data_IF_458868922385
#
_entry.id   IF_458868922385
#
_cell.length_a   1.000
_cell.length_b   1.000
_cell.length_c   1.000
_cell.angle_alpha   90.00
_cell.angle_beta   90.00
_cell.angle_gamma   90.00
#
_symmetry.space_group_name_H-M   'P 1'
#
loop_
_entity.id
_entity.type
_entity.pdbx_description
1 polymer ?
#
# COMPACT_ATOMS: atom_id res chain seq x y z
N UNK A 1 -2.02 15.93 20.22
CA UNK A 1 -2.83 15.21 19.81
C UNK A 1 -3.78 14.39 20.69
N UNK A 2 -5.11 14.49 20.33
CA UNK A 2 -5.84 14.37 21.49
C UNK A 2 -5.88 12.13 20.69
N UNK A 3 -6.03 11.54 21.99
CA UNK A 3 -6.07 10.19 21.91
C UNK A 3 -7.30 9.63 21.08
N UNK A 4 -8.38 10.41 21.22
CA UNK A 4 -9.71 10.38 20.32
C UNK A 4 -9.12 9.76 18.74
N UNK A 5 -8.53 11.07 17.94
CA UNK A 5 -7.96 10.81 16.76
C UNK A 5 -6.95 9.83 16.52
N UNK A 6 -6.11 9.50 17.48
CA UNK A 6 -5.64 8.40 17.14
C UNK A 6 -6.26 7.00 16.98
N UNK A 7 -7.63 6.77 17.67
CA UNK A 7 -8.56 5.61 17.50
C UNK A 7 -9.04 5.78 16.58
N UNK A 8 -9.13 7.19 15.97
CA UNK A 8 -10.14 6.92 14.54
C UNK A 8 -9.10 6.92 13.32
N UNK A 9 -7.78 7.35 13.36
CA UNK A 9 -6.75 7.09 12.65
C UNK A 9 -5.85 5.67 12.47
N UNK A 10 -6.42 4.81 13.30
CA UNK A 10 -6.24 3.05 13.88
C UNK A 10 -7.40 2.77 13.59
N UNK A 11 -8.42 2.45 12.90
CA UNK A 11 -9.97 1.84 13.28
C UNK A 11 -9.49 0.97 13.26
N UNK A 12 -10.35 0.29 14.77
CA UNK A 12 -10.06 -1.37 15.58
C UNK A 12 -9.85 -2.12 14.75
N UNK A 13 -8.60 -2.36 14.15
CA UNK A 13 -7.86 -3.83 13.41
C UNK A 13 -8.35 -4.70 14.80
N UNK A 14 -9.48 -5.48 14.15
CA UNK A 14 -9.67 -6.96 15.05
C UNK A 14 -8.77 -8.22 14.97
N UNK A 15 -7.69 -7.97 13.95
CA UNK A 15 -6.56 -8.68 14.17
C UNK A 15 -5.57 -8.15 13.04
N UNK A 16 -4.15 -8.66 13.59
CA UNK A 16 -3.51 -8.48 12.27
C UNK A 16 -2.11 -9.26 12.02
N UNK A 17 -1.75 -9.66 11.08
CA UNK A 17 -0.61 -10.09 10.74
C UNK A 17 1.06 -9.55 9.83
N UNK A 18 2.12 -9.60 10.25
CA UNK A 18 3.65 -9.13 9.54
C UNK A 18 3.76 -9.92 8.33
N UNK A 19 3.33 -9.69 7.17
CA UNK A 19 3.74 -10.86 5.81
C UNK A 19 5.12 -10.72 6.18
N UNK A 20 5.87 -9.81 5.29
CA UNK A 20 7.35 -9.17 5.17
C UNK A 20 8.14 -10.03 3.51
N UNK A 21 6.46 -9.67 3.09
CA UNK A 21 6.60 -10.53 1.65
C UNK A 21 7.37 -9.39 0.91
N UNK A 22 8.09 -9.84 -0.42
CA UNK A 22 8.54 -8.82 -1.13
C UNK A 22 8.25 -9.36 -2.49
N UNK A 23 8.10 -8.48 -3.42
CA UNK A 23 8.43 -8.92 -5.04
C UNK A 23 8.88 -7.32 -6.07
N UNK A 24 9.51 -8.20 -6.93
CA UNK A 24 10.44 -7.00 -8.10
C UNK A 24 11.50 -7.08 -7.60
N UNK A 25 12.55 -6.61 -8.33
CA UNK A 25 14.08 -6.12 -8.28
C UNK A 25 14.36 -4.10 -8.93
N UNK A 26 15.21 -3.61 -7.95
CA UNK A 26 15.85 -2.41 -8.31
C UNK A 26 14.52 -1.67 -8.03
N UNK A 27 14.19 -0.44 -9.44
CA UNK A 27 13.12 0.39 -9.33
C UNK A 27 11.43 -0.04 -8.99
N UNK A 28 11.33 -1.57 -9.12
CA UNK A 28 9.68 -2.36 -9.42
C UNK A 28 10.17 -3.13 -7.83
N UNK A 29 11.23 -3.23 -6.95
CA UNK A 29 10.99 -3.67 -5.66
C UNK A 29 10.23 -3.03 -4.69
N UNK A 30 8.68 -3.95 -4.11
CA UNK A 30 8.26 -3.72 -3.69
C UNK A 30 7.67 -4.60 -2.37
N UNK A 31 7.33 -4.31 -1.71
CA UNK A 31 7.20 -4.86 0.28
C UNK A 31 5.54 -4.53 0.39
N UNK A 32 5.19 -6.44 0.86
CA UNK A 32 3.65 -6.58 1.69
C UNK A 32 3.98 -6.69 2.75
N UNK A 33 4.19 -5.22 3.45
CA UNK A 33 4.50 -5.28 5.20
C UNK A 33 3.43 -6.23 5.68
N UNK A 34 1.90 -6.05 5.76
CA UNK A 34 1.16 -6.44 6.46
C UNK A 34 -0.62 -7.06 5.87
N UNK A 35 -0.74 -7.87 6.68
CA UNK A 35 -2.22 -8.41 6.32
C UNK A 35 -3.29 -7.80 7.80
N UNK A 36 -4.72 -7.35 7.06
CA UNK A 36 -5.26 -6.67 8.77
C UNK A 36 -6.58 -7.56 8.66
N UNK A 37 -7.61 -7.68 9.43
CA UNK A 37 -8.78 -7.91 9.45
C UNK A 37 -9.68 -6.46 10.64
N UNK A 38 -10.40 -6.01 9.66
CA UNK A 38 -11.80 -5.12 10.65
C UNK A 38 -12.70 -5.63 10.10
N UNK A 39 -13.60 -6.23 11.19
CA UNK A 39 -14.95 -6.79 10.96
C UNK A 39 -14.84 -7.35 10.20
N UNK A 40 -16.19 -7.20 9.09
CA UNK A 40 -15.77 -8.61 7.83
C UNK A 40 -14.81 -8.18 6.32
N UNK A 41 -14.00 -7.00 6.86
CA UNK A 41 -13.11 -6.25 6.07
C UNK A 41 -11.91 -6.91 5.97
N UNK A 42 -11.48 -7.01 4.89
CA UNK A 42 -9.65 -7.56 4.59
C UNK A 42 -9.16 -6.94 3.82
N UNK A 43 -7.93 -6.42 4.39
CA UNK A 43 -6.81 -5.47 4.43
C UNK A 43 -5.68 -6.15 3.70
N UNK A 44 -4.90 -5.36 2.76
CA UNK A 44 -3.59 -5.84 2.80
C UNK A 44 -2.62 -4.60 2.10
N UNK A 45 -1.65 -4.54 2.82
CA UNK A 45 -0.08 -2.91 2.58
C UNK A 45 0.71 -3.33 1.46
N UNK A 46 0.85 -2.29 0.81
CA UNK A 46 1.73 -2.58 -0.19
C UNK A 46 2.73 -1.30 0.58
N UNK A 47 3.82 -1.58 -0.05
CA UNK A 47 4.58 -0.19 0.25
C UNK A 47 5.90 -0.35 -1.19
N UNK A 48 5.78 0.92 -1.84
CA UNK A 48 6.29 0.67 -2.85
C UNK A 48 7.64 2.49 -3.41
N UNK A 49 8.32 2.64 -3.78
CA UNK A 49 9.01 3.46 -4.20
C UNK A 49 8.50 4.04 -5.83
N UNK A 50 8.47 5.47 -5.73
CA UNK A 50 8.81 6.29 -7.11
C UNK A 50 9.98 5.99 -7.52
N UNK A 51 10.39 5.84 -9.15
CA UNK A 51 11.37 6.24 -9.34
C UNK A 51 12.11 7.96 -9.14
N UNK A 52 13.49 7.69 -9.40
CA UNK A 52 13.77 8.82 -9.53
C UNK A 52 13.64 10.15 -10.25
N UNK A 53 13.41 9.90 -11.42
CA UNK A 53 12.88 10.14 -12.67
C UNK A 53 11.43 10.76 -12.31
N UNK A 54 10.26 9.69 -11.78
CA UNK A 54 9.28 9.77 -11.57
C UNK A 54 8.77 11.33 -10.34
N UNK A 55 9.81 11.09 -9.45
CA UNK A 55 9.81 12.11 -8.26
C UNK A 55 10.46 13.32 -8.83
N UNK A 56 11.28 13.05 -9.77
CA UNK A 56 11.86 14.77 -10.35
C UNK A 56 10.55 15.53 -11.01
N UNK A 57 9.99 14.62 -11.73
CA UNK A 57 9.32 15.24 -12.57
C UNK A 57 7.89 15.76 -11.81
N UNK A 58 7.25 14.80 -10.76
CA UNK A 58 6.26 15.23 -9.79
C UNK A 58 6.93 16.33 -9.19
N UNK A 59 7.84 16.71 -8.33
CA UNK A 59 8.07 17.90 -7.41
C UNK A 59 8.55 18.88 -8.80
N UNK A 60 8.82 18.93 -9.98
CA UNK A 60 8.41 20.12 -11.41
C UNK A 60 7.44 20.50 -11.57
N UNK A 61 6.50 19.44 -11.65
CA UNK A 61 4.66 20.15 -11.97
C UNK A 61 4.31 20.69 -10.31
N UNK A 62 4.85 20.01 -9.57
CA UNK A 62 4.34 20.89 -8.15
C UNK A 62 4.82 22.64 -8.15
N UNK A 63 5.63 22.46 -8.33
CA UNK A 63 7.01 23.94 -8.51
C UNK A 63 5.85 24.60 -9.54
N UNK A 64 5.46 23.92 -10.49
CA UNK A 64 5.03 24.88 -12.04
C UNK A 64 3.18 25.21 -11.74
N UNK A 65 2.96 24.23 -10.82
CA UNK A 65 1.39 24.02 -10.67
C UNK A 65 1.07 25.10 -9.76
N UNK A 66 1.91 25.78 -9.07
CA UNK A 66 1.55 27.03 -7.93
C UNK A 66 0.62 28.09 -8.95
N UNK A 67 0.74 28.01 -10.34
CA UNK A 67 -0.06 28.41 -10.99
C UNK A 67 -1.09 28.57 -11.67
N UNK A 68 -1.32 26.90 -11.62
CA UNK A 68 -2.55 26.22 -12.47
C UNK A 68 -3.37 24.87 -11.79
N UNK A 69 -4.21 24.57 -10.64
CA UNK A 69 -4.20 23.88 -9.88
C UNK A 69 -4.87 22.45 -10.97
N UNK A 70 -5.70 22.83 -11.99
CA UNK A 70 -5.93 22.34 -12.51
C UNK A 70 -5.31 20.85 -13.78
N UNK A 71 -4.35 21.77 -13.92
CA UNK A 71 -2.98 21.12 -14.97
C UNK A 71 -2.19 20.10 -13.67
N UNK A 72 -2.66 20.49 -12.84
CA UNK A 72 -2.03 19.42 -11.49
C UNK A 72 -2.58 18.48 -11.05
N UNK A 73 -3.66 18.27 -11.49
CA UNK A 73 -4.77 17.64 -11.08
C UNK A 73 -5.09 16.38 -12.27
N UNK A 74 -5.38 16.82 -13.08
CA UNK A 74 -5.15 15.72 -14.69
C UNK A 74 -3.60 15.45 -14.80
N UNK A 75 -2.11 15.53 -14.13
CA UNK A 75 -0.87 15.61 -14.25
C UNK A 75 -0.79 14.30 -13.41
N UNK A 76 -1.49 14.13 -12.35
CA UNK A 76 -1.37 13.54 -11.03
C UNK A 76 -2.40 12.54 -11.61
N UNK A 77 -3.40 12.54 -12.62
CA UNK A 77 -4.80 11.27 -12.53
C UNK A 77 -3.46 10.43 -13.64
N UNK A 78 -3.03 11.00 -14.47
CA UNK A 78 -2.24 10.55 -15.69
C UNK A 78 -1.14 9.64 -15.44
N UNK A 79 -0.59 9.46 -13.75
CA UNK A 79 0.09 8.98 -13.30
C UNK A 79 -0.04 7.34 -13.64
N UNK A 80 0.96 6.58 -14.40
CA UNK A 80 0.57 4.97 -14.42
C UNK A 80 1.13 4.12 -13.40
N UNK A 81 -0.60 4.06 -12.64
CA UNK A 81 -0.13 2.88 -11.23
C UNK A 81 -0.45 2.16 -11.60
N UNK A 82 0.72 1.47 -11.38
CA UNK A 82 0.45 -0.64 -11.29
C UNK A 82 0.13 -0.74 -9.72
N UNK A 83 -1.56 -1.40 -10.33
CA UNK A 83 -1.80 -1.76 -8.92
C UNK A 83 -1.36 -3.84 -9.01
N UNK A 84 -1.94 -3.91 -7.84
CA UNK A 84 -2.13 -5.31 -7.77
C UNK A 84 -3.72 -5.55 -8.10
N UNK A 85 -4.05 -6.62 -8.77
CA UNK A 85 -5.41 -7.09 -9.44
C UNK A 85 -5.27 -8.32 -8.70
N UNK A 86 -4.64 -9.01 -8.39
CA UNK A 86 -4.92 -10.41 -7.46
C UNK A 86 -3.76 -11.19 -6.46
N UNK A 87 -4.15 -12.04 -5.87
CA UNK A 87 -2.65 -12.64 -5.05
C UNK A 87 -4.01 -14.32 -4.82
N UNK A 88 -2.36 -15.38 -5.22
CA UNK A 88 -2.49 -16.60 -4.89
C UNK A 88 -1.57 -17.08 -3.92
N UNK A 89 -2.10 -17.92 -3.10
CA UNK A 89 -1.07 -18.04 -2.02
C UNK A 89 -1.88 -19.84 -1.94
N UNK A 90 -1.86 -20.44 -1.57
CA UNK A 90 -1.91 -22.15 -1.21
C UNK A 90 -2.57 -22.29 -1.91
N UNK A 91 -3.19 -22.01 -3.02
CA UNK A 91 -4.56 -22.26 -4.19
C UNK A 91 -5.52 -21.26 -3.81
N UNK A 92 -5.56 -20.68 -2.99
CA UNK A 92 -6.24 -19.80 -2.74
C UNK A 92 -5.79 -18.30 -3.80
N UNK A 93 -7.24 -17.51 -4.65
CA UNK A 93 -7.58 -16.33 -4.97
C UNK A 93 -8.06 -15.34 -4.00
N UNK A 94 -6.84 -14.21 -4.32
CA UNK A 94 -7.80 -12.81 -3.72
C UNK A 94 -7.64 -12.08 -4.50
N UNK A 95 -8.36 -11.37 -4.15
CA UNK A 95 -9.00 -10.27 -5.86
C UNK A 95 -8.80 -8.70 -4.72
N UNK A 96 -8.25 -7.45 -5.69
CA UNK A 96 -8.29 -6.43 -5.25
C UNK A 96 -9.65 -6.12 -5.30
N UNK A 97 -10.37 -5.84 -4.45
CA UNK A 97 -11.76 -4.75 -5.10
C UNK A 97 -11.95 -3.80 -4.69
N UNK A 98 -10.76 -2.87 -3.92
CA UNK A 98 -10.44 -1.40 -4.23
C UNK A 98 -8.79 -1.28 -3.74
N UNK A 99 -8.54 0.10 -3.97
CA UNK A 99 -6.88 0.17 -3.66
C UNK A 99 -7.00 1.93 -3.32
N UNK A 100 -6.62 2.27 -2.42
CA UNK A 100 -6.00 3.69 -2.01
C UNK A 100 -4.68 3.53 -1.65
N UNK A 101 -4.07 4.73 -2.54
CA UNK A 101 -2.44 4.55 -2.62
C UNK A 101 -2.18 5.86 -2.23
N UNK A 102 -1.37 6.42 -1.74
CA UNK A 102 -0.82 7.76 -1.25
C UNK A 102 0.80 7.81 -1.23
N UNK A 103 1.68 9.42 -1.46
CA UNK A 103 2.94 9.72 -1.39
C UNK A 103 2.69 9.35 -0.11
N UNK A 104 3.80 9.25 1.01
CA UNK A 104 4.68 9.34 2.76
C UNK A 104 5.42 10.68 2.91
N UNK A 105 5.61 11.10 2.14
CA UNK A 105 6.22 12.10 1.90
C UNK A 105 5.36 13.37 2.09
N UNK A 106 4.21 13.22 1.51
CA UNK A 106 3.43 14.61 1.57
C UNK A 106 2.89 15.15 3.24
N UNK A 107 2.69 16.27 3.04
CA UNK A 107 2.29 16.85 4.89
C UNK A 107 1.05 16.70 4.67
N UNK A 108 0.10 16.16 4.11
CA UNK A 108 -1.39 16.06 4.41
C UNK A 108 -1.42 14.33 4.73
N UNK A 109 -0.65 13.83 4.61
CA UNK A 109 -1.07 12.33 4.60
C UNK A 109 -0.50 11.11 5.93
N UNK A 110 -0.95 12.34 6.71
CA UNK A 110 -0.22 12.06 8.16
C UNK A 110 -1.08 10.74 8.68
N UNK A 111 -2.05 10.48 8.21
CA UNK A 111 -2.80 8.83 8.39
C UNK A 111 -1.89 7.78 8.17
N UNK A 112 -1.75 8.09 6.84
CA UNK A 112 -0.94 6.92 5.83
C UNK A 112 0.69 6.87 6.68
N UNK A 113 0.97 8.42 7.34
CA UNK A 113 2.33 8.13 8.12
C UNK A 113 2.31 7.07 9.44
N UNK A 114 1.62 7.37 9.98
CA UNK A 114 1.08 6.85 11.22
C UNK A 114 1.06 5.37 10.75
N UNK A 115 0.24 4.93 10.13
CA UNK A 115 -0.10 3.48 9.52
C UNK A 115 1.42 2.68 8.98
N UNK A 116 2.09 3.87 8.36
CA UNK A 116 3.53 3.00 8.45
C UNK A 116 4.34 2.81 9.46
N UNK A 117 4.42 3.81 10.28
CA UNK A 117 5.30 3.74 11.63
C UNK A 117 4.68 2.79 12.75
N UNK A 118 3.53 2.42 12.68
CA UNK A 118 3.10 1.44 13.09
C UNK A 118 3.44 -0.09 12.84
N UNK A 119 3.39 -0.37 11.06
CA UNK A 119 3.95 -1.11 11.08
C UNK A 119 5.14 -2.00 11.30
N UNK A 120 5.99 -0.62 11.22
CA UNK A 120 7.32 -0.76 11.35
C UNK A 120 7.41 -1.06 12.82
N UNK A 121 7.11 -0.60 14.00
CA UNK A 121 6.71 -0.83 14.99
C UNK A 121 6.65 -1.99 15.40
N UNK A 122 5.47 -3.16 14.31
CA UNK A 122 5.20 -4.39 14.87
C UNK A 122 6.09 -5.39 14.06
N UNK A 123 7.46 -4.76 13.68
CA UNK A 123 8.23 -5.87 13.17
C UNK A 123 8.14 -5.97 11.35
N UNK A 124 7.65 -4.67 10.73
CA UNK A 124 7.57 -4.94 9.48
C UNK A 124 9.08 -4.73 9.13
N UNK A 125 9.42 -4.80 7.59
CA UNK A 125 10.92 -4.97 7.26
C UNK A 125 10.82 -4.67 5.84
N UNK A 126 11.66 -3.19 5.41
CA UNK A 126 11.49 -2.42 4.27
C UNK A 126 12.64 -3.18 2.72
N UNK A 127 13.40 -3.80 3.50
CA UNK A 127 14.35 -4.63 2.86
C UNK A 127 14.87 -3.73 2.15
N UNK A 128 15.08 -3.58 0.12
CA UNK A 128 16.10 -2.66 -0.11
C UNK A 128 15.07 -1.43 -0.12
N UNK A 129 13.58 -0.95 0.48
CA UNK A 129 13.34 0.08 0.61
C UNK A 129 14.08 0.68 1.33
N UNK A 130 14.93 0.25 2.77
CA UNK A 130 15.33 1.00 3.60
C UNK A 130 16.20 1.94 3.07
N UNK A 131 16.67 2.03 2.00
CA UNK A 131 17.44 3.14 1.46
C UNK A 131 17.04 4.35 0.92
N UNK A 132 15.52 3.98 0.50
CA UNK A 132 14.82 5.35 0.21
C UNK A 132 14.47 6.50 0.84
N UNK A 133 14.48 7.39 0.30
CA UNK A 133 13.73 8.53 1.06
C UNK A 133 12.97 8.30 1.22
N UNK A 134 11.81 8.98 2.85
CA UNK A 134 10.47 9.05 2.83
C UNK A 134 9.56 9.47 2.17
N UNK A 135 10.09 10.62 1.17
CA UNK A 135 9.66 11.48 0.13
C UNK A 135 8.95 10.41 -0.95
N UNK A 136 9.93 9.55 -1.30
CA UNK A 136 9.81 8.48 -2.12
C UNK A 136 8.99 7.50 -2.05
N UNK A 137 8.39 7.03 -0.77
CA UNK A 137 8.15 6.08 -0.43
C UNK A 137 6.43 6.29 -0.99
N UNK A 138 5.84 5.22 -1.39
CA UNK A 138 4.16 4.75 -1.79
C UNK A 138 3.69 3.91 -0.84
N UNK A 139 2.78 4.33 -0.12
CA UNK A 139 1.95 3.09 0.17
C UNK A 139 0.66 2.96 -0.15
N UNK A 140 0.13 2.08 -0.14
CA UNK A 140 -0.94 1.54 -0.72
C UNK A 140 -1.81 0.63 0.25
N UNK A 141 -2.99 0.56 0.31
CA UNK A 141 -3.85 0.11 0.97
C UNK A 141 -5.27 -0.55 -0.03
N UNK A 142 -4.94 -2.32 0.16
CA UNK A 142 -5.95 -2.91 -0.59
C UNK A 142 -7.02 -3.22 0.02
N UNK A 143 -8.54 -3.61 -0.31
CA UNK A 143 -9.47 -3.92 0.34
C UNK A 143 -9.60 -5.42 -0.41
N UNK A 144 -9.70 -6.60 0.00
CA UNK A 144 -9.40 -7.99 -0.34
C UNK A 144 -11.03 -8.50 -0.34
N UNK A 145 -11.17 -9.09 -1.15
CA UNK A 145 -12.39 -10.33 -1.80
C UNK A 145 -11.90 -11.89 -2.30
N UNK A 146 -12.66 -12.45 -2.15
CA UNK A 146 -12.14 -13.99 -2.63
C UNK A 146 -12.53 -13.80 -4.02
N UNK A 147 -12.26 -15.00 -5.12
CA UNK A 147 -12.27 -14.71 -6.42
C UNK A 147 -13.55 -14.35 -7.02
N UNK A 148 -14.06 -13.86 -8.40
CA UNK A 148 -14.99 -13.07 -8.59
C UNK A 148 -15.76 -12.49 -7.59
N UNK A 149 -15.48 -11.91 -6.75
CA UNK A 149 -15.71 -10.77 -5.83
C UNK A 149 -16.78 -11.85 -4.57
N UNK A 150 -16.35 -13.04 -4.79
CA UNK A 150 -17.19 -14.21 -3.56
C UNK A 150 -16.59 -13.48 -2.39
N UNK A 151 -17.35 -14.29 -1.07
CA UNK A 151 -16.68 -14.13 0.09
C UNK A 151 -15.01 -14.68 -0.17
N UNK A 152 -14.20 -13.85 0.80
CA UNK A 152 -13.16 -14.76 1.22
C UNK A 152 -13.04 -15.31 1.98
N UNK A 153 -11.82 -16.67 1.77
CA UNK A 153 -11.71 -17.81 2.83
C UNK A 153 -11.15 -16.85 4.07
N UNK A 154 -11.61 -16.60 5.19
CA UNK A 154 -10.65 -16.10 6.24
C UNK A 154 -9.55 -17.33 6.87
N UNK A 155 -9.50 -18.28 6.57
CA UNK A 155 -8.33 -19.52 6.93
C UNK A 155 -7.44 -19.40 5.92
N UNK A 156 -7.61 -19.05 4.79
CA UNK A 156 -6.88 -18.86 3.38
C UNK A 156 -6.31 -17.47 3.70
N UNK A 157 -6.80 -16.38 3.88
CA UNK A 157 -6.40 -15.01 4.03
C UNK A 157 -5.10 -15.72 5.35
N UNK A 158 -5.30 -15.52 6.36
CA UNK A 158 -4.55 -15.62 7.71
C UNK A 158 -3.49 -16.91 7.87
N UNK A 159 -3.48 -17.51 6.50
CA UNK A 159 -2.63 -18.74 6.24
C UNK A 159 -1.21 -17.82 5.04
N UNK A 160 -1.43 -16.77 4.23
CA UNK A 160 -0.88 -16.08 3.42
C UNK A 160 0.22 -15.94 3.82
N UNK A 161 1.31 -15.98 3.18
CA UNK A 161 3.05 -16.01 2.99
C UNK A 161 3.31 -16.97 4.02
N UNK A 162 2.89 -18.37 4.43
CA UNK A 162 2.87 -19.65 5.23
C UNK A 162 3.70 -20.58 3.50
N UNK A 163 2.99 -20.32 2.68
CA UNK A 163 3.40 -20.77 1.60
C UNK A 163 3.67 -20.06 0.15
N UNK A 164 3.98 -20.17 -0.98
CA UNK A 164 4.00 -19.47 -2.39
C UNK A 164 3.04 -18.44 -2.45
N UNK A 165 3.70 -16.84 -2.68
CA UNK A 165 2.56 -15.79 -3.02
C UNK A 165 2.58 -15.98 -4.06
N UNK A 166 2.16 -15.53 -5.00
CA UNK A 166 1.75 -14.87 -6.59
C UNK A 166 1.08 -13.79 -6.87
N UNK A 167 1.21 -12.65 -7.02
CA UNK A 167 1.33 -11.66 -7.19
C UNK A 167 0.84 -11.26 -8.39
N UNK A 168 -0.24 -10.59 -9.29
CA UNK A 168 -0.47 -10.26 -10.37
C UNK A 168 -0.59 -8.81 -10.34
N UNK A 169 -0.46 -8.23 -11.53
CA UNK A 169 -0.66 -6.78 -11.54
C UNK A 169 -1.39 -6.45 -12.56
N UNK A 170 -2.09 -5.36 -12.17
CA UNK A 170 -2.84 -4.54 -13.62
C UNK A 170 -1.78 -3.95 -14.31
N UNK A 171 -2.45 -3.96 -16.15
CA UNK A 171 -1.50 -3.53 -16.52
C UNK A 171 -2.61 -2.22 -17.27
#
# INVERSE_FOLDING_TARGET
>A
MNTQNLRTLFPTVTKQKILNLSYGEGEHYTVLPMIAQKEDTFYLWEISAMSEQEYEHRNRTYKEAKTNRAELKQNLEEADQVWIEKIVSGGCCFEAASATGTCLGERYNIEEQIQFLYMLGQGAELGELEQVELDRLFITCYELTGKDGQELSEEAFWNMGNEDVTVTLSE
#
